data_IF_517153770755
#
_entry.id   IF_517153770755
#
_cell.length_a   1.000
_cell.length_b   1.000
_cell.length_c   1.000
_cell.angle_alpha   90.00
_cell.angle_beta   90.00
_cell.angle_gamma   90.00
#
_symmetry.space_group_name_H-M   'P 1'
#
loop_
_entity.id
_entity.type
_entity.pdbx_description
1 polymer ?
#
# COMPACT_ATOMS: atom_id res chain seq x y z
N UNK A 1 18.77 16.10 39.77
CA UNK A 1 18.30 15.68 38.90
C UNK A 1 18.25 13.98 38.57
N UNK A 2 17.35 13.38 38.76
CA UNK A 2 17.12 12.10 38.12
C UNK A 2 17.21 11.86 36.84
N UNK A 3 18.50 11.02 36.70
CA UNK A 3 19.13 11.27 35.64
C UNK A 3 18.74 9.77 35.11
N UNK A 4 17.18 9.92 34.02
CA UNK A 4 16.89 8.49 34.09
C UNK A 4 17.84 7.95 32.94
N UNK A 5 17.69 6.57 33.12
CA UNK A 5 18.80 5.82 32.29
C UNK A 5 18.01 5.72 31.32
N UNK A 6 19.39 5.08 29.88
CA UNK A 6 19.12 5.44 28.71
C UNK A 6 18.15 4.18 28.42
N UNK A 7 17.40 3.16 28.88
CA UNK A 7 16.12 2.70 28.30
C UNK A 7 14.89 3.37 28.86
N UNK A 8 15.03 3.90 29.54
CA UNK A 8 13.65 4.37 29.90
C UNK A 8 13.84 5.65 28.66
N UNK A 9 14.40 6.65 28.78
CA UNK A 9 14.42 7.39 27.86
C UNK A 9 13.90 6.77 26.66
N UNK A 10 14.80 5.84 25.83
CA UNK A 10 14.16 5.09 24.24
C UNK A 10 12.75 4.98 24.84
N UNK A 11 13.07 3.98 25.64
CA UNK A 11 11.16 3.85 26.10
C UNK A 11 10.38 4.82 25.33
N UNK A 12 10.17 6.03 25.90
CA UNK A 12 9.38 7.06 26.11
C UNK A 12 9.61 7.91 24.86
N UNK A 13 10.89 7.80 24.03
CA UNK A 13 10.57 8.22 22.98
C UNK A 13 9.87 7.93 21.69
N UNK A 14 9.94 6.31 21.52
CA UNK A 14 8.99 5.38 21.10
C UNK A 14 7.82 5.41 21.00
N UNK A 15 7.05 6.27 21.89
CA UNK A 15 5.71 6.14 22.19
C UNK A 15 5.50 7.67 21.80
N UNK A 16 5.99 8.77 22.01
CA UNK A 16 5.79 9.70 21.00
C UNK A 16 5.94 9.89 19.57
N UNK A 17 6.78 8.58 19.13
CA UNK A 17 7.12 8.40 17.53
C UNK A 17 5.93 7.60 17.04
N UNK A 18 5.13 6.99 17.75
CA UNK A 18 3.87 6.25 17.78
C UNK A 18 2.98 6.80 17.53
N UNK A 19 2.68 7.90 18.73
CA UNK A 19 1.53 8.85 18.61
C UNK A 19 1.43 9.98 17.91
N UNK A 20 3.05 10.61 17.38
CA UNK A 20 2.91 11.40 16.21
C UNK A 20 2.67 10.77 14.97
N UNK A 21 2.76 9.44 14.78
CA UNK A 21 2.56 8.66 13.41
C UNK A 21 0.92 8.44 13.42
N UNK A 22 0.59 7.97 14.50
CA UNK A 22 -0.81 7.58 14.55
C UNK A 22 -1.56 8.94 14.21
N UNK A 23 -0.72 10.38 15.13
CA UNK A 23 -1.81 11.38 14.15
C UNK A 23 -1.71 12.24 12.73
N UNK A 24 -0.54 11.95 12.45
CA UNK A 24 -0.15 11.90 10.89
C UNK A 24 -0.94 10.99 10.32
N UNK A 25 -1.45 10.13 10.37
CA UNK A 25 -1.82 8.90 9.80
C UNK A 25 -3.52 9.47 9.62
N UNK A 26 -4.26 10.40 10.30
CA UNK A 26 -5.63 11.15 10.04
C UNK A 26 -5.70 11.53 9.32
N UNK A 27 -6.38 11.33 8.30
CA UNK A 27 -6.88 12.63 7.11
C UNK A 27 -8.20 13.22 7.31
N UNK A 28 -8.30 14.29 7.56
CA UNK A 28 -9.35 14.81 7.21
C UNK A 28 -10.68 15.50 5.91
N UNK A 29 -10.18 15.19 5.13
CA UNK A 29 -10.60 15.17 3.72
C UNK A 29 -10.30 14.32 2.62
N UNK A 30 -11.87 13.73 2.62
CA UNK A 30 -11.84 12.98 1.10
C UNK A 30 -10.94 13.06 0.04
N UNK A 31 -10.34 11.98 -0.46
CA UNK A 31 -9.24 12.23 -1.98
C UNK A 31 -10.26 12.43 -2.96
N UNK A 32 -11.27 12.02 -3.13
CA UNK A 32 -12.37 12.47 -4.35
C UNK A 32 -12.56 13.75 -4.43
N UNK A 33 -11.94 14.58 -5.30
CA UNK A 33 -12.50 15.50 -6.33
C UNK A 33 -12.43 16.95 -5.79
N UNK A 34 -11.61 17.31 -4.76
CA UNK A 34 -11.63 18.59 -3.38
C UNK A 34 -13.05 18.12 -2.68
N UNK A 35 -13.36 17.35 -2.02
CA UNK A 35 -14.54 16.94 -1.64
C UNK A 35 -14.19 17.29 -0.05
N UNK A 36 -14.87 17.96 0.66
CA UNK A 36 -14.35 18.74 1.78
C UNK A 36 -15.19 17.49 3.17
N UNK A 37 -15.75 16.56 2.88
CA UNK A 37 -16.52 15.71 3.87
C UNK A 37 -15.29 14.98 4.39
N UNK A 38 -15.13 14.90 5.51
CA UNK A 38 -14.57 13.45 6.38
C UNK A 38 -14.32 12.74 6.28
N UNK A 39 -13.44 11.52 5.60
CA UNK A 39 -13.00 10.15 5.04
C UNK A 39 -13.58 9.54 6.41
N UNK A 40 -14.10 7.95 5.60
CA UNK A 40 -14.24 6.75 6.37
C UNK A 40 -13.12 5.64 6.21
N UNK A 41 -12.62 5.13 7.11
CA UNK A 41 -12.16 3.75 7.32
C UNK A 41 -12.45 2.64 5.96
N UNK A 42 -11.90 3.26 4.68
CA UNK A 42 -11.86 2.82 3.34
C UNK A 42 -10.72 1.45 3.22
N UNK A 43 -11.51 0.24 2.59
CA UNK A 43 -10.52 -1.02 2.38
C UNK A 43 -9.86 -0.37 0.96
N UNK A 44 -8.11 -0.58 1.41
CA UNK A 44 -7.52 -0.94 0.02
C UNK A 44 -7.60 -2.12 -0.65
N UNK A 45 -8.27 -3.33 -0.02
CA UNK A 45 -8.85 -4.84 -1.23
C UNK A 45 -9.67 -4.76 0.16
N UNK A 46 -11.22 -5.21 -0.65
CA UNK A 46 -12.40 -4.88 0.28
C UNK A 46 -12.19 -6.40 0.99
N UNK A 47 -12.95 -5.83 2.07
CA UNK A 47 -13.13 -7.26 3.45
C UNK A 47 -13.69 -8.47 2.73
N UNK A 48 -14.85 -7.88 2.02
CA UNK A 48 -15.45 -9.22 1.44
C UNK A 48 -15.29 -10.36 0.51
N UNK A 49 -13.78 -9.35 -0.27
CA UNK A 49 -12.92 -10.37 -0.86
C UNK A 49 -12.05 -11.35 -0.68
N UNK A 50 -11.12 -10.19 0.94
CA UNK A 50 -9.89 -10.90 1.54
C UNK A 50 -10.74 -12.35 2.39
N UNK A 51 -12.24 -12.30 3.17
CA UNK A 51 -12.90 -13.32 3.36
C UNK A 51 -13.12 -14.30 2.44
N UNK A 52 -13.25 -14.31 1.29
CA UNK A 52 -13.44 -15.17 0.51
C UNK A 52 -12.17 -16.24 0.18
N UNK A 53 -11.18 -15.62 -0.09
CA UNK A 53 -9.85 -15.73 -0.42
C UNK A 53 -8.94 -16.28 0.15
N UNK A 54 -7.84 -15.03 0.42
CA UNK A 54 -6.67 -15.24 1.17
C UNK A 54 -6.64 -14.90 2.79
N UNK A 55 -7.93 -14.31 3.36
CA UNK A 55 -8.19 -14.25 4.79
C UNK A 55 -9.09 -15.05 5.43
N UNK A 56 -9.62 -16.67 4.67
CA UNK A 56 -10.37 -17.49 5.12
C UNK A 56 -10.42 -17.36 6.83
N UNK A 57 -9.47 -17.34 7.26
CA UNK A 57 -8.89 -17.59 8.81
C UNK A 57 -9.58 -16.80 9.95
N UNK A 58 -10.25 -15.57 9.03
CA UNK A 58 -10.42 -13.92 9.27
C UNK A 58 -9.22 -12.77 9.62
N UNK A 59 -8.25 -13.47 9.09
CA UNK A 59 -7.08 -12.68 9.45
C UNK A 59 -6.31 -12.86 8.43
N UNK A 60 -5.07 -11.73 8.17
CA UNK A 60 -4.07 -11.61 6.86
C UNK A 60 -2.93 -11.15 8.04
N UNK A 61 -1.51 -11.67 7.61
CA UNK A 61 -0.07 -11.03 7.96
C UNK A 61 0.24 -10.26 6.85
N UNK A 62 0.10 -9.18 7.96
CA UNK A 62 0.60 -7.24 6.89
C UNK A 62 1.35 -6.52 7.76
N UNK A 63 1.85 -5.68 7.45
CA UNK A 63 2.57 -4.36 7.96
C UNK A 63 0.93 -3.16 7.76
N UNK A 64 0.86 -2.68 8.72
CA UNK A 64 -0.22 -1.38 8.73
C UNK A 64 0.36 -0.45 9.17
N UNK A 65 -0.08 0.90 9.26
CA UNK A 65 0.49 1.75 10.52
C UNK A 65 0.34 1.70 11.64
N UNK A 66 -1.12 1.03 11.47
CA UNK A 66 -1.95 0.75 12.38
C UNK A 66 -0.86 -0.09 13.88
N UNK A 67 -0.32 -1.25 12.93
CA UNK A 67 0.48 -1.82 13.47
C UNK A 67 2.30 -1.98 13.90
N UNK A 68 2.50 -0.75 12.99
CA UNK A 68 4.12 -0.04 13.20
C UNK A 68 3.46 0.76 14.69
N UNK A 69 2.73 1.45 14.94
CA UNK A 69 2.33 2.20 15.54
C UNK A 69 2.44 1.59 17.18
N UNK A 70 1.63 0.52 17.08
CA UNK A 70 1.67 -0.61 18.09
C UNK A 70 2.92 -1.21 18.66
N UNK A 71 3.69 -1.52 17.48
CA UNK A 71 5.05 -1.98 17.47
C UNK A 71 6.27 -1.42 18.13
N UNK A 72 6.05 -0.15 17.38
CA UNK A 72 7.16 1.11 17.33
C UNK A 72 6.62 1.27 19.47
N UNK A 73 5.39 1.61 19.97
CA UNK A 73 5.50 1.78 21.27
C UNK A 73 5.64 0.22 22.79
N UNK A 74 5.84 -0.88 21.99
CA UNK A 74 5.63 -2.40 22.49
C UNK A 74 7.45 -2.54 22.21
N UNK A 75 8.02 -1.45 21.70
CA UNK A 75 9.85 -2.16 20.92
C UNK A 75 9.42 -3.52 20.49
N UNK A 76 8.72 -3.89 19.85
CA UNK A 76 8.57 -5.03 18.58
C UNK A 76 9.04 -4.85 17.25
N UNK A 77 9.93 -5.52 16.96
CA UNK A 77 10.46 -5.78 15.18
C UNK A 77 9.81 -6.70 14.46
N UNK A 78 8.11 -6.35 14.43
CA UNK A 78 7.44 -7.26 13.43
C UNK A 78 6.79 -6.64 12.63
N UNK A 79 7.48 -6.97 11.35
CA UNK A 79 7.29 -6.23 9.75
C UNK A 79 5.97 -6.47 9.33
N UNK A 80 5.19 -8.26 9.54
CA UNK A 80 4.21 -8.40 9.41
C UNK A 80 3.33 -9.23 10.90
N UNK A 81 2.34 -8.24 10.93
CA UNK A 81 1.26 -8.71 12.21
C UNK A 81 0.03 -9.48 11.91
N UNK A 82 -0.46 -10.24 12.33
CA UNK A 82 -1.29 -10.75 12.35
C UNK A 82 -3.12 -9.92 12.85
N UNK A 83 -3.27 -9.29 11.06
CA UNK A 83 -4.55 -8.06 11.31
C UNK A 83 -5.60 -8.76 11.06
N UNK A 84 -7.08 -8.31 11.71
CA UNK A 84 -7.81 -9.37 11.45
C UNK A 84 -8.50 -8.58 9.93
N UNK A 85 -9.02 -9.00 9.22
CA UNK A 85 -9.37 -8.94 8.25
C UNK A 85 -10.49 -7.53 7.91
N UNK A 86 -11.07 -7.32 8.71
CA UNK A 86 -12.34 -5.89 9.03
C UNK A 86 -10.97 -4.44 9.25
N UNK A 87 -9.25 -4.69 9.64
CA UNK A 87 -8.48 -3.90 9.35
C UNK A 87 -7.60 -3.86 8.79
N UNK A 88 -7.40 -4.94 7.55
CA UNK A 88 -6.47 -5.12 6.94
C UNK A 88 -6.59 -4.48 5.83
N UNK A 89 -5.37 -3.53 5.27
CA UNK A 89 -5.36 -2.31 4.56
C UNK A 89 -6.24 -0.94 4.69
N UNK A 90 -6.86 -0.92 5.32
CA UNK A 90 -7.60 0.02 5.83
C UNK A 90 -6.96 1.55 6.29
N UNK A 91 -7.82 2.92 5.50
CA UNK A 91 -7.31 3.94 5.60
C UNK A 91 -8.03 4.64 5.05
N UNK A 92 -8.06 6.27 5.73
CA UNK A 92 -8.78 7.54 5.95
C UNK A 92 -9.00 7.78 4.92
N UNK A 93 -9.85 7.01 3.35
CA UNK A 93 -9.66 7.70 1.71
C UNK A 93 -10.65 8.14 1.78
N UNK A 94 -11.75 7.83 1.66
CA UNK A 94 -12.86 8.52 0.93
C UNK A 94 -14.17 8.69 1.74
N UNK A 95 -15.17 9.73 1.88
CA UNK A 95 -16.20 9.85 2.46
C UNK A 95 -17.62 8.87 2.39
N UNK A 96 -17.95 8.42 3.68
CA UNK A 96 -19.18 7.38 3.48
C UNK A 96 -20.47 8.57 3.26
N UNK A 97 -21.60 7.81 3.58
CA UNK A 97 -22.71 8.66 3.00
C UNK A 97 -22.88 9.79 3.82
N UNK A 98 -22.49 11.13 3.35
CA UNK A 98 -23.21 12.14 3.88
C UNK A 98 -24.19 13.12 2.83
N UNK A 99 -25.28 13.69 3.29
CA UNK A 99 -25.93 14.33 2.09
C UNK A 99 -26.15 14.07 0.91
N UNK A 100 -26.52 12.17 0.79
CA UNK A 100 -26.21 11.79 -0.51
C UNK A 100 -25.01 11.77 -1.28
N UNK A 101 -23.83 12.07 -0.50
CA UNK A 101 -22.58 11.75 -1.29
C UNK A 101 -21.77 10.38 -0.46
N UNK A 102 -21.66 9.64 -1.12
CA UNK A 102 -20.81 8.69 -0.30
C UNK A 102 -19.81 8.27 -1.43
N UNK A 103 -18.36 8.50 -1.87
CA UNK A 103 -17.65 8.37 -2.51
C UNK A 103 -16.95 7.05 -2.37
N UNK A 104 -16.94 6.27 -0.90
CA UNK A 104 -16.17 5.30 -1.02
C UNK A 104 -17.07 3.92 -1.72
N UNK A 105 -18.56 4.11 -1.47
CA UNK A 105 -19.47 3.19 -2.44
C UNK A 105 -20.07 3.16 -3.59
N UNK A 106 -19.63 4.90 -4.05
CA UNK A 106 -20.23 4.68 -5.41
C UNK A 106 -19.22 4.56 -6.17
N UNK A 107 -17.32 5.32 -6.13
CA UNK A 107 -16.68 5.57 -6.56
C UNK A 107 -16.39 3.48 -6.94
N UNK A 108 -16.51 2.93 -6.05
CA UNK A 108 -15.88 1.02 -5.97
C UNK A 108 -16.81 0.04 -6.18
N UNK A 109 -18.31 0.86 -6.30
CA UNK A 109 -19.14 -0.26 -6.67
C UNK A 109 -19.19 -1.51 -7.74
N UNK A 110 -18.04 -0.90 -9.09
CA UNK A 110 -17.77 -1.61 -10.18
C UNK A 110 -16.41 -3.14 -9.87
N UNK A 111 -16.22 -2.80 -8.28
CA UNK A 111 -14.93 -3.77 -8.48
C UNK A 111 -15.71 -4.47 -6.72
N UNK A 112 -16.63 -3.94 -6.44
CA UNK A 112 -17.26 -4.95 -4.57
C UNK A 112 -18.79 -5.28 -4.85
N UNK A 113 -19.60 -4.39 -5.34
CA UNK A 113 -21.09 -5.30 -6.03
C UNK A 113 -21.24 -6.24 -6.73
N UNK A 114 -21.15 -7.67 -6.63
CA UNK A 114 -21.40 -8.92 -7.43
C UNK A 114 -21.90 -8.36 -8.81
N UNK A 115 -23.31 -7.47 -8.99
CA UNK A 115 -24.09 -7.36 -10.30
C UNK A 115 -23.13 -6.26 -10.85
N UNK A 116 -22.72 -5.43 -10.33
CA UNK A 116 -21.69 -4.70 -11.22
C UNK A 116 -20.48 -4.94 -11.45
N UNK A 117 -19.45 -5.84 -10.13
CA UNK A 117 -18.52 -6.46 -11.00
C UNK A 117 -18.46 -7.47 -11.90
N UNK A 118 -19.45 -8.22 -12.50
CA UNK A 118 -19.67 -8.80 -13.40
C UNK A 118 -20.19 -8.63 -14.93
N UNK A 119 -20.44 -7.35 -14.48
CA UNK A 119 -21.13 -5.66 -15.63
C UNK A 119 -19.80 -5.22 -16.59
N UNK A 120 -18.45 -5.16 -14.83
CA UNK A 120 -17.36 -4.66 -15.65
C UNK A 120 -16.35 -4.93 -16.30
N UNK A 121 -15.76 -4.82 -17.36
CA UNK A 121 -14.78 -5.33 -18.11
C UNK A 121 -13.30 -5.62 -16.96
N UNK A 122 -12.56 -6.23 -17.70
CA UNK A 122 -11.89 -6.73 -16.75
C UNK A 122 -10.29 -5.68 -16.87
N UNK A 123 -10.47 -4.44 -17.82
CA UNK A 123 -9.62 -3.67 -18.28
C UNK A 123 -10.26 -2.07 -17.01
N UNK A 124 -11.85 -2.16 -16.98
CA UNK A 124 -12.00 -0.82 -15.80
C UNK A 124 -11.62 -1.48 -14.58
N UNK A 125 -12.17 -2.95 -14.52
CA UNK A 125 -11.51 -3.42 -12.49
C UNK A 125 -10.68 -2.89 -12.43
N UNK A 126 -9.67 -3.20 -13.25
CA UNK A 126 -7.75 -3.43 -13.25
C UNK A 126 -7.58 -1.52 -12.74
N UNK A 127 -8.68 -1.07 -13.75
CA UNK A 127 -8.36 0.80 -13.71
C UNK A 127 -8.68 1.18 -12.31
N UNK A 128 -10.03 0.82 -11.81
CA UNK A 128 -10.57 1.24 -10.76
C UNK A 128 -9.33 0.64 -9.43
N UNK A 129 -9.09 -0.51 -9.50
CA UNK A 129 -8.18 -1.01 -8.48
C UNK A 129 -6.94 0.19 -8.44
N UNK A 130 -6.37 0.13 -9.81
CA UNK A 130 -5.17 0.95 -9.39
C UNK A 130 -5.40 2.70 -9.25
N UNK A 131 -6.70 3.44 -9.32
CA UNK A 131 -6.87 4.43 -8.70
C UNK A 131 -7.20 4.39 -7.22
N UNK A 132 -7.74 3.30 -6.72
CA UNK A 132 -7.44 2.89 -5.31
C UNK A 132 -5.97 2.90 -4.98
N UNK A 133 -5.23 1.83 -5.07
CA UNK A 133 -3.95 1.83 -5.34
C UNK A 133 -3.18 3.27 -5.16
N UNK A 134 -3.09 3.94 -6.31
CA UNK A 134 -2.84 5.27 -5.82
C UNK A 134 -3.06 5.99 -5.15
N UNK A 135 -4.61 6.11 -4.37
CA UNK A 135 -4.97 6.78 -3.33
C UNK A 135 -4.18 6.42 -2.04
N UNK A 136 -4.22 5.00 -2.25
CA UNK A 136 -3.94 4.48 -0.64
C UNK A 136 -2.15 4.64 -0.40
N UNK A 137 -1.51 4.75 -1.41
CA UNK A 137 0.02 5.47 -1.52
C UNK A 137 -0.01 6.97 -1.55
N UNK A 138 -1.06 7.54 -1.83
CA UNK A 138 -0.78 8.95 -1.64
C UNK A 138 -0.88 9.04 0.11
N UNK A 139 -1.87 8.50 0.64
CA UNK A 139 -1.98 8.85 2.13
C UNK A 139 -0.54 7.90 3.11
N UNK A 140 -0.11 6.69 2.51
CA UNK A 140 0.92 6.64 3.49
C UNK A 140 2.20 7.61 2.97
N UNK A 141 2.25 8.03 1.19
CA UNK A 141 3.21 9.06 1.52
C UNK A 141 3.08 10.60 2.10
N UNK A 142 1.86 10.91 2.17
CA UNK A 142 1.39 12.43 3.11
C UNK A 142 1.49 11.76 4.49
N UNK A 143 1.56 10.75 4.84
CA UNK A 143 1.50 10.45 6.23
C UNK A 143 3.10 10.06 6.81
N UNK A 144 4.14 9.96 6.21
CA UNK A 144 5.33 10.20 6.27
C UNK A 144 5.90 11.35 6.26
N UNK A 145 5.67 11.84 4.87
CA UNK A 145 5.27 13.31 4.50
C UNK A 145 5.30 14.84 5.26
N UNK A 146 4.59 14.24 6.27
CA UNK A 146 4.05 15.23 7.15
C UNK A 146 4.92 15.58 8.06
N UNK A 147 5.26 16.75 8.55
CA UNK A 147 5.76 17.18 9.84
C UNK A 147 5.20 16.69 11.14
N UNK A 148 6.22 16.76 12.11
CA UNK A 148 5.57 16.27 13.67
C UNK A 148 4.57 16.98 13.90
N UNK A 149 3.52 16.73 14.50
CA UNK A 149 2.83 18.54 14.98
C UNK A 149 3.31 18.67 16.21
N UNK A 150 3.12 20.08 16.52
CA UNK A 150 3.36 20.90 17.29
C UNK A 150 2.88 20.63 18.28
N UNK A 151 1.69 20.01 19.01
CA UNK A 151 1.60 19.88 20.00
C UNK A 151 2.06 18.54 20.80
N UNK A 152 2.67 17.70 20.15
CA UNK A 152 3.26 16.19 20.33
C UNK A 152 4.75 17.14 20.40
N UNK A 153 5.36 17.83 19.77
CA UNK A 153 6.73 18.60 20.05
C UNK A 153 6.74 19.05 21.21
N UNK A 154 5.50 19.68 21.39
CA UNK A 154 5.05 20.68 22.94
C UNK A 154 5.42 19.41 23.95
N UNK A 155 4.46 18.11 23.98
CA UNK A 155 4.34 17.50 25.30
C UNK A 155 5.66 16.95 24.99
N UNK A 156 6.43 16.37 24.05
CA UNK A 156 8.12 15.89 23.75
C UNK A 156 8.82 16.63 25.24
N UNK A 157 9.05 17.80 24.30
CA UNK A 157 9.39 19.04 25.31
C UNK A 157 9.74 19.25 26.75
N UNK A 158 8.19 19.24 27.01
CA UNK A 158 7.87 19.07 28.58
C UNK A 158 7.54 18.42 29.15
N UNK A 159 8.11 16.97 28.83
CA UNK A 159 8.13 15.63 29.74
C UNK A 159 9.95 15.44 29.69
N UNK A 160 10.06 14.99 30.90
CA UNK A 160 11.46 15.38 32.07
C UNK A 160 11.92 14.12 31.79
N UNK A 161 11.86 13.30 30.92
CA UNK A 161 11.97 11.82 30.18
C UNK A 161 12.76 11.89 28.88
N UNK A 162 12.14 12.64 27.85
CA UNK A 162 12.34 12.94 26.76
C UNK A 162 13.62 13.82 26.48
N UNK A 163 14.69 12.88 25.79
CA UNK A 163 16.18 14.07 24.96
C UNK A 163 15.73 15.07 23.66
N UNK A 164 15.80 15.99 23.60
CA UNK A 164 14.89 16.54 22.65
C UNK A 164 16.03 16.46 21.16
N UNK A 165 17.62 16.02 21.77
CA UNK A 165 17.95 15.91 20.82
C UNK A 165 17.87 14.60 19.88
N UNK A 166 17.44 13.87 20.80
CA UNK A 166 17.21 12.46 20.51
C UNK A 166 15.78 12.10 19.93
N UNK A 167 14.80 13.31 20.24
CA UNK A 167 13.77 12.95 19.31
C UNK A 167 13.67 13.95 18.02
N UNK A 168 14.47 14.94 18.19
CA UNK A 168 15.09 15.49 16.70
C UNK A 168 16.11 14.89 15.71
N UNK A 169 16.47 14.10 16.12
CA UNK A 169 17.19 13.20 15.53
C UNK A 169 16.61 12.28 14.87
N UNK A 170 15.60 11.81 15.60
CA UNK A 170 14.80 10.19 15.11
C UNK A 170 13.60 10.68 13.94
N UNK A 171 13.26 11.96 14.50
CA UNK A 171 12.48 12.51 13.70
C UNK A 171 13.08 13.13 12.20
N UNK A 172 14.52 13.49 11.97
CA UNK A 172 15.21 13.77 10.96
C UNK A 172 15.59 12.40 10.14
N UNK A 173 15.78 11.79 10.81
CA UNK A 173 16.08 10.36 10.04
C UNK A 173 14.96 9.81 9.26
N UNK A 174 13.40 10.18 10.14
CA UNK A 174 12.16 9.45 9.58
C UNK A 174 11.55 10.40 7.97
N UNK A 175 11.98 11.55 8.16
CA UNK A 175 11.84 12.41 7.47
C UNK A 175 13.34 12.27 6.38
N UNK A 176 14.08 11.79 6.51
CA UNK A 176 15.21 11.24 5.11
C UNK A 176 14.99 10.16 3.98
N UNK A 177 13.39 9.33 4.87
CA UNK A 177 12.56 7.95 3.79
C UNK A 177 11.60 8.48 3.37
N UNK A 178 11.60 9.70 2.90
CA UNK A 178 10.28 10.29 2.41
C UNK A 178 10.06 10.13 0.78
N UNK A 179 9.30 10.29 0.00
CA UNK A 179 9.75 10.62 -1.14
C UNK A 179 9.82 12.33 -1.14
N UNK A 180 10.71 12.81 -2.50
CA UNK A 180 10.52 14.05 -2.55
C UNK A 180 8.74 14.90 -2.53
N UNK A 181 8.83 16.41 -2.16
CA UNK A 181 7.81 17.10 -2.54
C UNK A 181 7.24 16.89 -4.11
N UNK A 182 8.53 17.02 -4.83
CA UNK A 182 8.11 17.07 -6.67
C UNK A 182 7.46 15.77 -6.56
N UNK A 183 7.61 14.75 -6.13
CA UNK A 183 6.80 13.29 -6.15
C UNK A 183 5.63 13.02 -5.51
N UNK A 184 5.28 13.52 -4.55
CA UNK A 184 3.82 13.99 -3.94
C UNK A 184 3.00 15.09 -4.97
N UNK A 185 3.93 15.66 -6.13
CA UNK A 185 3.14 16.34 -6.90
C UNK A 185 2.29 15.36 -8.42
N UNK A 186 3.46 14.66 -8.77
CA UNK A 186 3.41 13.88 -9.54
C UNK A 186 2.17 12.78 -8.77
N UNK A 187 2.21 12.67 -7.85
CA UNK A 187 1.05 11.41 -7.21
C UNK A 187 -0.48 12.18 -7.72
N UNK A 188 -0.47 13.60 -7.25
CA UNK A 188 -1.10 14.12 -7.30
C UNK A 188 -1.97 14.74 -8.84
N UNK A 189 -0.94 14.85 -9.67
CA UNK A 189 -1.12 14.80 -11.10
C UNK A 189 -1.54 13.66 -11.64
N UNK A 190 -1.16 12.62 -11.16
CA UNK A 190 -1.76 11.22 -11.73
C UNK A 190 -3.71 11.18 -10.79
N UNK A 191 -3.23 11.46 -10.06
CA UNK A 191 -4.97 11.32 -9.01
C UNK A 191 -5.90 12.10 -10.44
N UNK A 192 -5.66 13.52 -11.12
CA UNK A 192 -6.69 14.05 -11.29
C UNK A 192 -6.87 13.53 -12.75
N UNK A 193 -5.81 12.86 -13.44
CA UNK A 193 -6.00 12.18 -14.42
C UNK A 193 -7.03 10.95 -14.33
N UNK A 194 -7.19 10.16 -13.22
CA UNK A 194 -7.96 8.96 -13.11
C UNK A 194 -9.11 9.78 -12.81
N UNK A 195 -9.11 10.92 -12.16
CA UNK A 195 -10.55 11.47 -11.83
C UNK A 195 -11.23 11.94 -13.43
N UNK A 196 -10.33 12.26 -13.88
CA UNK A 196 -10.85 13.19 -15.52
C UNK A 196 -11.81 11.52 -16.20
N UNK A 197 -11.89 10.47 -15.89
CA UNK A 197 -12.60 9.85 -16.26
C UNK A 197 -13.82 8.99 -15.40
N UNK A 198 -13.50 9.54 -13.87
CA UNK A 198 -14.48 9.20 -13.40
C UNK A 198 -15.27 10.06 -13.04
N UNK A 199 -16.58 9.57 -12.76
CA UNK A 199 -17.82 10.16 -12.68
C UNK A 199 -18.19 10.04 -10.68
N UNK A 200 -18.74 11.07 -10.56
CA UNK A 200 -19.17 11.36 -9.14
C UNK A 200 -20.08 10.20 -8.90
N UNK A 201 -20.90 9.21 -9.50
CA UNK A 201 -21.75 8.23 -9.28
C UNK A 201 -21.01 6.68 -9.28
N UNK A 202 -19.48 6.76 -10.04
CA UNK A 202 -18.44 5.83 -10.00
C UNK A 202 -18.25 5.15 -11.65
N UNK A 203 -19.47 5.76 -12.09
CA UNK A 203 -19.66 5.40 -13.43
C UNK A 203 -18.33 5.76 -14.50
N UNK A 204 -17.44 5.09 -15.58
CA UNK A 204 -16.24 5.29 -16.28
C UNK A 204 -17.02 6.43 -17.73
N UNK A 205 -16.07 7.61 -17.62
CA UNK A 205 -16.48 8.21 -19.16
C UNK A 205 -15.27 7.78 -20.09
N UNK A 206 -15.27 8.42 -20.91
CA UNK A 206 -14.56 8.61 -22.47
C UNK A 206 -13.50 7.15 -22.51
N UNK A 207 -13.02 7.31 -23.52
CA UNK A 207 -11.64 6.30 -23.81
C UNK A 207 -10.83 6.57 -22.78
N UNK A 208 -10.73 5.65 -21.42
CA UNK A 208 -9.71 5.60 -20.53
C UNK A 208 -7.97 5.36 -21.43
N UNK A 209 -7.49 4.10 -22.60
CA UNK A 209 -6.72 4.27 -22.99
C UNK A 209 -6.00 4.52 -24.01
N UNK A 210 -7.07 6.33 -24.17
CA UNK A 210 -6.21 7.74 -24.84
C UNK A 210 -5.16 8.39 -23.87
N UNK A 211 -5.55 7.81 -22.36
CA UNK A 211 -4.50 8.70 -21.33
C UNK A 211 -4.19 7.79 -20.70
N UNK A 212 -3.91 6.73 -20.48
CA UNK A 212 -3.67 5.15 -19.70
C UNK A 212 -2.81 4.27 -20.79
N UNK A 213 -1.81 3.28 -20.52
CA UNK A 213 -1.86 2.09 -20.62
C UNK A 213 -2.10 0.93 -19.42
N UNK A 214 -2.65 0.32 -19.80
CA UNK A 214 -3.48 -0.79 -18.68
C UNK A 214 -2.92 -2.39 -19.72
N UNK A 215 -2.91 -2.78 -18.45
CA UNK A 215 -2.03 -4.10 -18.78
C UNK A 215 -2.80 -5.25 -17.87
N UNK A 216 -3.15 -6.10 -18.15
CA UNK A 216 -3.52 -7.65 -16.90
C UNK A 216 -2.88 -8.52 -17.29
N UNK A 217 -2.31 -9.47 -16.27
CA UNK A 217 -2.14 -10.70 -16.41
C UNK A 217 -2.82 -11.93 -15.94
N UNK A 218 -3.65 -12.87 -16.18
CA UNK A 218 -4.01 -13.39 -15.51
C UNK A 218 -3.51 -14.98 -15.15
N UNK A 219 -3.55 -15.14 -13.99
CA UNK A 219 -3.01 -16.19 -13.30
C UNK A 219 -3.84 -17.35 -12.58
N UNK A 220 -4.72 -17.67 -13.46
CA UNK A 220 -5.79 -18.82 -12.96
C UNK A 220 -5.00 -20.18 -12.81
N UNK A 221 -3.63 -20.12 -13.37
CA UNK A 221 -3.16 -21.64 -12.87
C UNK A 221 -2.24 -21.37 -11.90
N UNK A 222 -2.74 -20.50 -10.76
CA UNK A 222 -1.82 -20.33 -9.05
C UNK A 222 -2.76 -20.17 -8.56
N UNK A 223 -2.68 -20.91 -7.13
CA UNK A 223 -3.61 -20.57 -6.14
C UNK A 223 -2.72 -19.68 -5.02
N UNK A 224 -3.35 -18.21 -5.62
CA UNK A 224 -2.95 -17.02 -4.71
C UNK A 224 -2.93 -17.22 -3.40
N UNK A 225 -2.11 -17.18 -2.54
CA UNK A 225 -2.04 -17.28 -0.72
C UNK A 225 -1.55 -15.33 -0.46
N UNK A 226 -1.50 -14.58 -1.59
CA UNK A 226 -1.46 -13.12 -1.22
C UNK A 226 -2.06 -12.44 -2.25
N UNK A 227 -2.10 -11.15 -1.20
CA UNK A 227 -2.45 -9.97 -2.79
C UNK A 227 -1.74 -8.82 -2.10
N UNK A 228 -2.22 -7.63 -3.07
CA UNK A 228 -1.32 -6.56 -2.71
C UNK A 228 -1.19 -5.49 -3.96
N UNK A 229 -1.85 -4.42 -3.59
CA UNK A 229 -2.05 -3.01 -4.30
C UNK A 229 -1.12 -1.78 -4.22
N UNK A 230 0.06 -1.17 -5.04
CA UNK A 230 0.54 0.11 -4.46
C UNK A 230 0.68 0.88 -5.67
N UNK A 231 1.61 1.75 -5.82
CA UNK A 231 1.48 2.55 -6.51
C UNK A 231 3.88 3.32 -6.68
N UNK A 232 4.09 2.81 -7.38
CA UNK A 232 5.47 3.49 -7.04
C UNK A 232 6.05 4.45 -8.35
N UNK A 233 7.18 5.13 -8.07
CA UNK A 233 7.91 5.22 -9.13
C UNK A 233 9.25 3.86 -9.60
N UNK A 234 9.62 3.96 -10.69
CA UNK A 234 10.49 3.52 -11.40
C UNK A 234 11.18 4.32 -12.64
N UNK A 235 12.40 3.96 -12.34
CA UNK A 235 13.30 5.11 -12.54
C UNK A 235 12.42 5.18 -14.19
N UNK A 236 13.05 6.69 -14.82
CA UNK A 236 12.58 7.41 -15.99
C UNK A 236 10.79 8.01 -16.19
N UNK A 237 9.99 7.29 -15.05
CA UNK A 237 8.68 7.91 -14.67
C UNK A 237 8.44 9.29 -14.72
N UNK A 238 7.47 9.86 -15.00
CA UNK A 238 7.24 10.89 -14.65
C UNK A 238 5.74 10.84 -13.26
N UNK A 239 5.14 9.61 -13.91
CA UNK A 239 4.18 9.18 -12.96
C UNK A 239 4.26 7.55 -11.93
N UNK A 240 4.00 8.13 -10.94
CA UNK A 240 3.94 6.42 -9.99
C UNK A 240 2.69 5.66 -10.96
N UNK A 241 3.50 4.52 -11.33
CA UNK A 241 2.91 3.22 -12.09
C UNK A 241 1.71 2.37 -10.70
N UNK A 242 0.89 2.21 -10.73
CA UNK A 242 0.01 1.60 -10.25
C UNK A 242 -0.15 0.27 -10.79
N UNK A 243 0.03 -0.64 -9.40
CA UNK A 243 -0.15 -2.16 -9.83
C UNK A 243 -0.85 -3.09 -8.84
N UNK A 244 -1.31 -4.24 -8.66
CA UNK A 244 -1.41 -5.07 -7.96
C UNK A 244 -1.70 -6.53 -8.18
N UNK A 245 -1.97 -7.27 -7.14
CA UNK A 245 -2.06 -8.64 -7.20
C UNK A 245 -3.78 -8.97 -6.46
N UNK A 246 -4.38 -9.07 -7.51
CA UNK A 246 -6.12 -9.52 -6.74
C UNK A 246 -6.56 -10.64 -6.93
N UNK A 247 -6.96 -11.53 -6.17
CA UNK A 247 -7.62 -13.12 -5.88
C UNK A 247 -8.80 -12.60 -6.88
N UNK A 248 -9.20 -14.09 -7.36
CA UNK A 248 -9.90 -14.25 -8.34
C UNK A 248 -11.66 -13.57 -7.11
N UNK A 249 -12.42 -12.97 -8.04
CA UNK A 249 -13.33 -12.18 -7.12
C UNK A 249 -15.12 -12.44 -8.39
N UNK A 250 -16.18 -13.10 -8.11
CA UNK A 250 -17.20 -13.50 -9.14
C UNK A 250 -16.84 -14.05 -10.96
N UNK A 251 -16.94 -13.38 -11.51
CA UNK A 251 -16.67 -13.54 -12.93
C UNK A 251 -15.04 -13.05 -12.80
N UNK A 252 -14.58 -12.72 -12.35
CA UNK A 252 -12.98 -11.94 -12.65
C UNK A 252 -11.95 -13.30 -12.10
N UNK A 253 -10.90 -13.35 -12.42
CA UNK A 253 -9.99 -14.13 -12.88
C UNK A 253 -8.60 -13.40 -11.09
N UNK A 254 -7.69 -14.62 -10.93
CA UNK A 254 -6.76 -14.01 -10.23
C UNK A 254 -5.67 -13.40 -11.37
N UNK A 255 -6.28 -12.08 -10.51
CA UNK A 255 -4.99 -11.05 -11.98
C UNK A 255 -3.92 -10.78 -11.35
N UNK A 256 -3.02 -10.23 -12.05
CA UNK A 256 -2.11 -8.85 -11.71
C UNK A 256 -2.44 -7.76 -12.48
N UNK A 257 -2.41 -6.93 -12.31
CA UNK A 257 -2.28 -5.48 -12.68
C UNK A 257 -1.33 -4.49 -12.63
N UNK A 258 -1.37 -3.88 -13.91
CA UNK A 258 -0.80 -2.32 -14.16
C UNK A 258 -1.01 -1.35 -14.92
N UNK A 259 -1.07 -0.32 -14.49
CA UNK A 259 -1.66 1.21 -15.01
C UNK A 259 -0.33 2.33 -15.10
N UNK A 260 -0.05 2.74 -15.68
CA UNK A 260 0.47 3.72 -15.86
C UNK A 260 0.00 5.21 -16.99
N UNK A 261 0.46 6.18 -16.70
CA UNK A 261 0.10 6.97 -17.66
C UNK A 261 0.38 6.68 -19.53
N UNK A 262 0.08 7.21 -20.20
CA UNK A 262 0.25 7.51 -21.63
C UNK A 262 1.86 7.95 -21.54
N UNK A 263 1.72 8.46 -21.11
CA UNK A 263 2.97 9.97 -21.19
C UNK A 263 4.26 8.93 -21.06
N UNK A 264 3.86 7.55 -19.81
CA UNK A 264 5.37 6.96 -19.34
C UNK A 264 5.29 5.68 -20.43
N UNK A 265 4.82 5.76 -21.86
CA UNK A 265 5.42 4.54 -22.48
C UNK A 265 6.44 3.70 -22.78
N UNK A 266 7.50 4.02 -22.69
CA UNK A 266 8.71 3.60 -22.45
C UNK A 266 8.87 3.09 -21.11
N UNK A 267 8.87 3.33 -19.89
CA UNK A 267 8.65 2.81 -18.12
C UNK A 267 8.04 1.65 -18.42
N UNK A 268 6.64 2.07 -18.60
CA UNK A 268 5.54 0.92 -19.45
C UNK A 268 6.12 -0.49 -19.83
N UNK A 269 6.84 -0.25 -21.40
CA UNK A 269 7.51 -1.17 -22.26
C UNK A 269 8.56 -1.52 -21.00
N UNK A 270 9.41 -0.98 -20.61
CA UNK A 270 9.98 -1.55 -19.60
C UNK A 270 9.85 -2.57 -18.68
N UNK A 271 9.07 -2.60 -18.05
CA UNK A 271 8.28 -3.53 -16.78
C UNK A 271 7.58 -4.79 -17.81
N UNK A 272 6.94 -4.35 -19.09
CA UNK A 272 6.86 -5.29 -19.65
C UNK A 272 7.99 -5.97 -19.96
N UNK A 273 9.42 -5.96 -20.59
CA UNK A 273 9.90 -6.70 -20.57
C UNK A 273 10.82 -7.09 -19.44
N UNK A 274 10.32 -6.47 -18.60
CA UNK A 274 10.68 -7.63 -16.80
C UNK A 274 9.99 -8.68 -16.45
N UNK A 275 8.54 -8.02 -16.54
CA UNK A 275 7.56 -9.03 -16.58
C UNK A 275 7.84 -10.26 -17.58
N UNK A 276 7.83 -10.23 -18.49
CA UNK A 276 7.94 -11.10 -19.86
C UNK A 276 9.22 -12.31 -19.23
N UNK A 277 10.31 -11.96 -18.90
CA UNK A 277 11.57 -12.18 -18.68
C UNK A 277 11.50 -13.26 -17.14
N UNK A 278 10.52 -13.30 -16.14
CA UNK A 278 10.23 -13.80 -15.37
C UNK A 278 8.89 -13.50 -15.01
N UNK A 279 7.81 -13.98 -15.25
CA UNK A 279 6.35 -13.37 -14.82
C UNK A 279 5.98 -13.35 -13.24
N UNK A 280 6.38 -14.51 -13.09
CA UNK A 280 5.95 -15.03 -11.41
C UNK A 280 7.27 -14.39 -10.40
N UNK A 281 8.33 -14.36 -10.70
CA UNK A 281 9.36 -13.87 -9.68
C UNK A 281 8.88 -11.97 -10.04
N UNK A 282 8.52 -11.83 -11.49
CA UNK A 282 8.68 -10.23 -11.13
C UNK A 282 7.62 -9.91 -10.42
N UNK A 283 6.77 -10.54 -10.59
CA UNK A 283 4.92 -10.13 -9.97
C UNK A 283 5.07 -10.37 -8.53
N UNK A 284 5.70 -11.00 -7.83
CA UNK A 284 6.43 -11.58 -6.51
C UNK A 284 7.18 -10.31 -6.30
N UNK A 285 7.95 -9.68 -6.79
CA UNK A 285 8.76 -9.01 -6.04
C UNK A 285 8.16 -7.45 -6.32
N UNK A 286 7.74 -7.28 -7.50
CA UNK A 286 6.56 -5.87 -7.79
C UNK A 286 5.68 -5.80 -6.39
N UNK A 287 4.51 -6.84 -5.78
CA UNK A 287 3.38 -6.74 -5.00
C UNK A 287 4.56 -6.27 -3.73
N UNK A 288 5.17 -7.36 -3.21
CA UNK A 288 6.38 -7.14 -2.07
C UNK A 288 6.44 -5.84 -1.82
N UNK A 289 6.86 -4.62 -3.21
CA UNK A 289 7.06 -3.74 -2.63
C UNK A 289 6.17 -2.43 -2.98
N UNK A 290 4.85 -2.88 -2.82
CA UNK A 290 3.97 -2.25 -3.00
C UNK A 290 3.38 -1.65 -1.91
N UNK A 291 4.15 -1.96 -0.73
CA UNK A 291 3.77 -1.31 0.70
C UNK A 291 2.71 -1.43 1.31
N UNK A 292 2.08 -2.50 0.83
CA UNK A 292 0.53 -2.94 1.02
C UNK A 292 0.14 -4.30 0.53
N UNK A 293 1.14 -4.94 1.33
CA UNK A 293 0.89 -6.81 0.56
C UNK A 293 0.17 -7.44 2.13
N UNK A 294 -0.34 -8.64 1.92
CA UNK A 294 -1.37 -9.21 2.59
C UNK A 294 -1.05 -11.04 2.51
N UNK A 295 -0.39 -11.55 3.64
CA UNK A 295 -0.38 -13.03 3.52
C UNK A 295 -1.20 -13.32 3.76
N UNK A 296 -1.72 -14.74 3.36
CA UNK A 296 -2.65 -15.46 3.73
C UNK A 296 -1.85 -16.21 5.15
N UNK A 297 -2.61 -16.63 6.49
CA UNK A 297 -1.98 -17.66 7.62
C UNK A 297 -1.30 -18.95 6.95
N UNK A 298 -1.45 -19.58 5.93
CA UNK A 298 -0.72 -20.68 5.30
C UNK A 298 0.50 -20.42 5.19
N UNK A 299 0.24 -19.11 3.85
CA UNK A 299 1.48 -18.65 2.97
C UNK A 299 2.64 -17.94 4.18
N UNK A 300 2.03 -17.40 5.28
CA UNK A 300 2.91 -16.73 6.44
C UNK A 300 3.59 -17.55 7.38
N UNK A 301 3.05 -18.95 7.85
CA UNK A 301 3.47 -19.54 8.24
C UNK A 301 4.27 -20.60 7.39
N UNK A 302 4.03 -20.56 6.34
CA UNK A 302 4.97 -21.40 5.06
C UNK A 302 6.68 -20.75 5.36
N UNK A 303 6.35 -19.19 4.78
CA UNK A 303 7.51 -18.47 4.99
C UNK A 303 8.26 -18.54 6.44
N UNK A 304 7.54 -18.24 8.11
CA UNK A 304 8.23 -18.56 8.79
C UNK A 304 8.81 -19.63 8.99
N UNK A 305 8.37 -20.83 8.81
CA UNK A 305 8.86 -22.08 9.05
C UNK A 305 10.34 -22.57 8.27
N UNK A 306 10.41 -21.94 7.18
CA UNK A 306 11.35 -22.04 5.83
C UNK A 306 12.37 -22.20 6.62
N UNK A 307 13.21 -23.66 6.57
CA UNK A 307 14.59 -23.62 6.61
C UNK A 307 15.95 -22.72 6.33
N UNK A 308 15.23 -22.36 4.83
CA UNK A 308 15.93 -21.27 4.14
C UNK A 308 16.03 -19.83 4.30
N UNK A 309 15.08 -19.49 5.53
CA UNK A 309 14.74 -17.92 6.27
C UNK A 309 13.96 -17.38 5.07
N UNK A 310 13.07 -17.80 4.39
CA UNK A 310 12.13 -17.20 3.09
C UNK A 310 11.47 -15.84 3.84
N UNK A 311 11.17 -15.39 5.30
CA UNK A 311 10.21 -14.70 5.56
C UNK A 311 11.44 -13.58 5.74
N UNK A 312 12.69 -13.99 6.71
CA UNK A 312 13.56 -13.06 6.39
C UNK A 312 14.07 -12.19 5.56
N UNK A 313 14.47 -12.82 4.35
CA UNK A 313 14.78 -12.55 2.76
C UNK A 313 13.69 -11.64 2.57
N UNK A 314 11.91 -11.99 2.45
CA UNK A 314 11.28 -10.87 1.75
C UNK A 314 10.74 -10.12 3.19
N UNK A 315 11.60 -9.61 4.27
CA UNK A 315 11.96 -8.46 5.05
C UNK A 315 12.77 -7.94 4.58
N UNK A 316 13.96 -8.26 4.40
CA UNK A 316 15.17 -7.88 3.87
C UNK A 316 14.89 -7.10 2.64
N UNK A 317 13.90 -7.75 1.57
CA UNK A 317 13.92 -7.08 0.37
C UNK A 317 12.94 -5.98 0.31
N UNK A 318 11.83 -5.93 1.34
CA UNK A 318 10.93 -4.92 1.65
C UNK A 318 11.84 -3.90 1.71
N UNK A 319 12.48 -3.93 3.37
CA UNK A 319 13.14 -3.04 4.07
C UNK A 319 14.58 -3.86 4.34
N UNK A 320 15.27 -2.93 2.95
CA UNK A 320 17.10 -3.20 3.39
C UNK A 320 17.24 -2.78 4.24
N UNK A 321 18.46 -2.93 5.02
CA UNK A 321 19.38 -2.15 6.32
C UNK A 321 20.02 -1.64 5.25
N UNK A 322 20.16 -1.27 3.91
CA UNK A 322 20.93 -0.11 3.06
C UNK A 322 19.99 1.02 3.13
N UNK A 323 20.07 1.49 4.01
CA UNK A 323 19.45 3.28 3.72
C UNK A 323 19.88 3.92 2.52
N UNK A 324 18.72 4.06 1.45
CA UNK A 324 19.07 4.07 0.26
C UNK A 324 18.78 3.22 -1.06
N UNK A 325 18.52 1.71 -0.81
CA UNK A 325 18.87 0.75 -1.89
C UNK A 325 17.69 1.75 -2.83
N UNK A 326 18.00 1.38 -4.44
CA UNK A 326 17.40 1.78 -5.35
C UNK A 326 16.92 0.92 -5.88
N UNK A 327 15.69 0.14 -6.50
CA UNK A 327 15.60 -1.04 -6.97
C UNK A 327 15.78 -0.90 -8.52
N UNK A 328 16.24 -1.82 -9.06
CA UNK A 328 16.60 -1.92 -9.99
C UNK A 328 16.13 -2.53 -11.26
N UNK A 329 16.30 -2.98 -12.56
CA UNK A 329 15.52 -4.53 -13.62
C UNK A 329 15.93 -5.48 -12.63
N UNK A 330 17.66 -5.74 -12.57
CA UNK A 330 17.77 -6.85 -11.90
C UNK A 330 17.14 -7.37 -10.52
N UNK A 331 17.40 -6.14 -9.42
CA UNK A 331 15.98 -6.43 -8.35
C UNK A 331 14.71 -7.17 -8.69
N UNK A 332 14.25 -6.47 -9.49
CA UNK A 332 12.93 -6.86 -10.12
C UNK A 332 12.58 -8.45 -10.95
N UNK A 333 13.25 -8.69 -11.50
CA UNK A 333 13.42 -10.23 -12.29
C UNK A 333 14.24 -11.39 -11.24
N UNK A 334 15.22 -11.18 -10.45
CA UNK A 334 15.87 -11.97 -10.22
C UNK A 334 14.73 -12.84 -8.81
N UNK A 335 15.09 -13.94 -8.37
CA UNK A 335 14.64 -14.74 -7.03
C UNK A 335 15.58 -13.78 -6.06
N UNK A 336 14.94 -13.41 -5.05
CA UNK A 336 15.52 -12.93 -3.53
C UNK A 336 15.53 -14.47 -2.53
N UNK A 337 15.42 -15.42 -2.97
CA UNK A 337 14.79 -16.67 -1.89
C UNK A 337 13.74 -16.64 -1.09
N UNK A 338 13.03 -15.63 -1.43
CA UNK A 338 11.28 -16.00 -0.82
C UNK A 338 10.54 -16.20 -1.98
N UNK A 339 9.48 -17.08 -1.81
CA UNK A 339 8.41 -17.76 -2.77
C UNK A 339 7.36 -17.67 -1.97
N UNK A 340 6.60 -16.61 -3.20
CA UNK A 340 4.78 -16.40 -2.51
C UNK A 340 3.95 -16.92 -3.31
N UNK A 341 4.66 -17.34 -4.67
CA UNK A 341 3.79 -18.53 -5.60
C UNK A 341 4.08 -19.66 -5.37
N UNK A 342 3.16 -20.46 -4.51
CA UNK A 342 3.79 -21.85 -4.04
C UNK A 342 3.10 -23.30 -4.94
N UNK A 343 1.67 -23.23 -5.44
CA UNK A 343 1.03 -23.76 -5.68
C UNK A 343 0.51 -23.59 -6.97
N UNK A 344 0.97 -24.16 -7.92
CA UNK A 344 0.58 -24.14 -9.27
C UNK A 344 -0.50 -25.42 -9.44
N UNK A 345 -1.52 -24.86 -10.07
CA UNK A 345 -3.43 -26.13 -10.01
C UNK A 345 -3.50 -26.35 -10.91
N UNK A 346 -3.13 -26.17 -12.23
CA UNK A 346 -2.58 -26.92 -13.59
C UNK A 346 -1.84 -28.01 -14.49
#
# INVERSE_FOLDING_TARGET
MKKYDKETIAKVSRVFLADDLKKRSENLKCYYNACQYKPIDSHSIQEALLKETIGKSGHVYMQTVQSTVKNLGQNREEMFSKVPITQSGVFPGFCGEKNGKSHDSKLFKSIEIDNEVKKTTIEHYAFIYAYRALIYQMWLENTLASKMTDDILTKAKSNQVVDENVLKHTVDIASLSMESTDSLEQFNRMKIKFEGYIKEDGELSGNISDSFNIDVIELNDWKLEFAGIGARFFSCCKFPICYGLIPSQYNKPNLFFRVSAKDDSFAHSFLGAILSQNPTGSIENLVALSGNIMLSEELFQNLRSSKEGELHRLIDFIDPDQKEKHYNQYDLIRNHGFRLFREFIN
#
